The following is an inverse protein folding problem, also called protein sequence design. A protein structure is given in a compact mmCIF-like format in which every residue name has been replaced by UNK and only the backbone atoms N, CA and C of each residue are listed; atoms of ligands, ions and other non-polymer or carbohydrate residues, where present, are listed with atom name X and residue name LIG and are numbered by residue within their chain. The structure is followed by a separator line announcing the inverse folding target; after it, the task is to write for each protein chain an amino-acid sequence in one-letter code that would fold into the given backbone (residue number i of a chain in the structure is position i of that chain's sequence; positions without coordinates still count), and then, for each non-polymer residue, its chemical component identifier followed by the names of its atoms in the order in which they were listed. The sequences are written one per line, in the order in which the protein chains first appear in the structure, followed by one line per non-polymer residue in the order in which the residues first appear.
data_IF_042651481701
#
_entry.id   IF_042651481701
#
_cell.length_a   1.000
_cell.length_b   1.000
_cell.length_c   1.000
_cell.angle_alpha   90.00
_cell.angle_beta   90.00
_cell.angle_gamma   90.00
#
_symmetry.space_group_name_H-M   'P 1'
#
loop_
_entity.id
_entity.type
_entity.pdbx_description
1 polymer ?
#
# COMPACT_ATOMS: atom_id res chain seq x y z
N UNK A 1 -2.57 -15.38 23.23
CA UNK A 1 -1.88 -13.90 23.20
C UNK A 1 -2.12 -13.49 22.01
N UNK A 2 -1.04 -13.16 20.71
CA UNK A 2 -1.17 -12.30 19.71
C UNK A 2 -2.40 -12.38 18.94
N UNK A 3 -3.93 -13.13 18.75
CA UNK A 3 -4.82 -13.39 18.69
C UNK A 3 -5.74 -12.30 18.79
N UNK A 4 -5.78 -11.89 20.44
CA UNK A 4 -6.45 -11.06 21.18
C UNK A 4 -5.96 -9.89 20.63
N UNK A 5 -4.67 -9.24 20.77
CA UNK A 5 -3.68 -8.29 20.10
C UNK A 5 -4.14 -7.69 18.58
N UNK A 6 -4.18 -8.55 18.09
CA UNK A 6 -4.89 -8.20 16.10
C UNK A 6 -6.46 -8.50 16.71
N UNK A 7 -7.05 -8.79 17.45
CA UNK A 7 -9.03 -8.39 17.60
C UNK A 7 -8.59 -6.96 18.04
N UNK A 8 -8.31 -6.63 19.17
CA UNK A 8 -8.32 -5.25 19.79
C UNK A 8 -7.69 -4.28 18.44
N UNK A 9 -6.54 -4.89 17.90
CA UNK A 9 -5.99 -3.40 17.16
C UNK A 9 -6.97 -2.93 15.67
N UNK A 10 -7.88 -4.86 15.72
CA UNK A 10 -8.72 -4.08 14.40
C UNK A 10 -10.18 -3.96 15.12
N UNK A 11 -10.31 -3.93 16.30
CA UNK A 11 -11.41 -3.22 16.86
C UNK A 11 -11.41 -1.82 17.47
N UNK A 12 -10.22 -1.96 17.68
CA UNK A 12 -10.03 0.33 17.73
C UNK A 12 -9.70 0.65 16.46
N UNK A 13 -9.67 0.42 14.82
CA UNK A 13 -9.38 0.87 14.02
C UNK A 13 -10.80 1.04 13.17
N UNK A 14 -11.48 -0.22 13.73
CA UNK A 14 -13.31 0.35 13.29
C UNK A 14 -13.60 1.66 13.63
N UNK A 15 -13.26 2.61 15.26
CA UNK A 15 -13.99 3.57 15.21
C UNK A 15 -13.26 5.15 14.61
N UNK A 16 -11.64 4.42 14.07
CA UNK A 16 -11.20 5.67 13.15
C UNK A 16 -12.17 6.24 11.87
N UNK A 17 -11.99 7.96 11.80
CA UNK A 17 -13.26 8.38 10.36
C UNK A 17 -11.96 8.06 9.69
N UNK A 18 -12.94 7.63 8.53
CA UNK A 18 -12.71 6.84 6.58
C UNK A 18 -11.28 7.88 6.59
N UNK A 19 -11.19 9.07 6.83
CA UNK A 19 -9.95 9.72 6.24
C UNK A 19 -8.36 9.64 6.92
N UNK A 20 -8.36 9.49 8.40
CA UNK A 20 -7.86 9.09 8.89
C UNK A 20 -7.19 7.83 8.55
N UNK A 21 -7.95 6.36 8.07
CA UNK A 21 -7.89 5.01 7.72
C UNK A 21 -7.32 5.48 6.38
N UNK A 22 -7.80 5.99 5.69
CA UNK A 22 -7.25 5.94 3.99
C UNK A 22 -5.74 6.54 4.58
N UNK A 23 -5.30 8.08 5.62
CA UNK A 23 -4.31 8.43 5.56
C UNK A 23 -3.02 7.04 6.12
N UNK A 24 -3.88 6.52 7.39
CA UNK A 24 -2.77 5.58 7.39
C UNK A 24 -2.70 4.35 6.55
N UNK A 25 -3.38 3.84 5.75
CA UNK A 25 -3.20 3.20 4.63
C UNK A 25 -2.36 3.34 3.41
N UNK A 26 -2.37 4.40 3.06
CA UNK A 26 -1.78 5.25 2.37
C UNK A 26 0.31 4.94 3.07
N UNK A 27 0.14 5.33 4.19
CA UNK A 27 1.49 5.42 4.52
C UNK A 27 1.40 3.69 4.94
N UNK A 28 1.30 2.97 5.26
CA UNK A 28 1.31 1.41 5.17
C UNK A 28 1.76 1.29 3.65
N UNK A 29 0.99 1.17 2.47
CA UNK A 29 1.48 1.03 1.44
C UNK A 29 2.82 2.07 0.77
N UNK A 30 2.80 3.17 1.67
CA UNK A 30 4.37 3.68 1.10
C UNK A 30 5.59 2.98 2.12
N UNK A 31 5.33 2.08 3.08
CA UNK A 31 6.08 1.54 3.62
C UNK A 31 6.67 0.28 3.38
N UNK A 32 5.01 -0.42 2.63
CA UNK A 32 5.35 -1.53 1.80
C UNK A 32 6.31 -1.58 0.60
N UNK A 33 6.06 -0.38 -0.28
CA UNK A 33 6.91 -0.02 -1.70
C UNK A 33 8.53 0.23 -0.82
N UNK A 34 8.69 0.86 0.09
CA UNK A 34 10.14 1.03 0.77
C UNK A 34 10.76 -0.32 0.68
N UNK A 35 10.41 -0.90 1.79
CA UNK A 35 10.78 -2.48 2.89
C UNK A 35 10.25 -3.26 1.77
N UNK A 36 9.35 -3.66 0.77
CA UNK A 36 9.10 -4.80 0.11
C UNK A 36 9.65 -4.89 -1.24
N UNK A 37 10.93 -5.35 -1.23
CA UNK A 37 11.90 -5.50 -2.32
C UNK A 37 11.10 -6.14 -3.51
N UNK A 38 11.01 -7.13 -2.94
CA UNK A 38 10.66 -8.21 -4.10
C UNK A 38 9.03 -7.93 -4.95
N UNK A 39 8.05 -7.46 -3.75
CA UNK A 39 6.77 -7.28 -4.40
C UNK A 39 7.66 -5.56 -5.61
N UNK A 40 8.02 -4.53 -4.92
CA UNK A 40 7.96 -3.56 -5.87
C UNK A 40 9.16 -3.71 -7.01
N UNK A 41 9.91 -5.09 -6.48
CA UNK A 41 10.54 -5.60 -8.27
C UNK A 41 9.74 -6.09 -8.95
N UNK A 42 8.72 -6.61 -8.57
CA UNK A 42 7.39 -7.32 -9.53
C UNK A 42 6.76 -5.95 -10.31
N UNK A 43 6.84 -5.02 -10.06
CA UNK A 43 5.32 -4.12 -9.78
C UNK A 43 6.22 -3.15 -11.20
N UNK A 44 7.72 -2.95 -10.57
CA UNK A 44 8.42 -2.05 -11.62
C UNK A 44 8.45 -2.41 -12.81
N UNK A 45 8.58 -4.20 -12.68
CA UNK A 45 9.12 -5.40 -14.17
C UNK A 45 7.70 -4.91 -15.25
N UNK A 46 6.77 -5.39 -14.27
CA UNK A 46 5.06 -5.39 -14.93
C UNK A 46 5.50 -3.60 -15.45
N UNK A 47 5.20 -2.55 -14.99
CA UNK A 47 5.12 -1.63 -15.81
C UNK A 47 6.11 -1.25 -16.71
N UNK A 48 7.38 -1.90 -17.04
CA UNK A 48 8.44 -2.17 -17.64
C UNK A 48 8.00 -2.70 -18.99
N UNK A 49 7.11 -3.79 -18.77
CA UNK A 49 6.43 -4.49 -19.80
C UNK A 49 5.49 -3.62 -20.60
N UNK A 50 4.27 -3.92 -20.13
CA UNK A 50 2.94 -3.09 -20.30
C UNK A 50 3.01 -1.94 -20.47
N UNK A 51 4.30 -1.14 -20.54
CA UNK A 51 4.19 0.53 -20.38
C UNK A 51 6.04 0.88 -20.87
N UNK A 52 6.01 0.04 -21.93
CA UNK A 52 7.86 0.43 -22.28
C UNK A 52 7.98 1.57 -23.01
N UNK A 53 7.12 2.41 -23.49
CA UNK A 53 7.15 4.23 -23.96
C UNK A 53 7.22 5.17 -22.51
N UNK A 54 6.99 4.74 -21.55
CA UNK A 54 6.76 5.49 -19.85
C UNK A 54 8.65 5.76 -19.53
N UNK A 55 8.91 6.88 -19.22
CA UNK A 55 10.23 7.10 -18.69
C UNK A 55 10.18 6.20 -17.13
N UNK A 56 11.47 5.87 -16.92
CA UNK A 56 11.52 4.90 -15.37
C UNK A 56 11.01 5.26 -14.36
N UNK A 57 11.24 7.02 -13.62
CA UNK A 57 10.84 7.90 -13.20
C UNK A 57 9.55 7.99 -12.80
N UNK A 58 8.82 8.20 -14.24
CA UNK A 58 7.06 8.01 -14.51
C UNK A 58 6.31 6.79 -13.71
N UNK A 59 7.54 5.65 -14.47
CA UNK A 59 7.09 3.86 -13.26
C UNK A 59 7.21 3.57 -12.39
N UNK A 60 8.20 4.95 -11.97
CA UNK A 60 8.72 4.69 -10.24
C UNK A 60 7.36 5.05 -9.53
N UNK A 61 6.43 6.42 -10.13
CA UNK A 61 6.02 7.53 -9.41
C UNK A 61 4.72 6.61 -9.46
N UNK A 62 3.97 6.11 -10.61
CA UNK A 62 3.06 5.24 -10.57
C UNK A 62 2.95 3.86 -10.02
N UNK A 63 4.25 3.15 -9.91
CA UNK A 63 4.02 2.26 -8.72
C UNK A 63 4.18 2.68 -7.42
N UNK A 64 4.63 3.79 -6.74
CA UNK A 64 4.14 4.50 -5.58
C UNK A 64 2.75 4.59 -5.35
N UNK A 65 2.55 5.01 -6.19
CA UNK A 65 0.84 5.34 -6.52
C UNK A 65 0.30 4.33 -6.11
N UNK A 66 0.50 3.42 -6.66
CA UNK A 66 -0.16 1.90 -6.33
C UNK A 66 -0.16 1.48 -5.41
N UNK A 67 0.73 1.61 -4.93
CA UNK A 67 0.89 0.48 -3.66
C UNK A 67 0.16 1.71 -2.71
N UNK A 68 0.37 3.09 -1.91
CA UNK A 68 -0.44 4.49 -1.87
C UNK A 68 -1.72 3.77 -1.66
N UNK A 69 -2.09 3.76 -3.01
CA UNK A 69 -3.74 3.66 -3.18
C UNK A 69 -4.01 1.87 -2.58
N UNK A 70 -3.23 0.53 -2.92
CA UNK A 70 -3.46 -0.32 -2.32
C UNK A 70 -3.17 -0.54 -0.59
N UNK A 71 -2.75 0.02 0.37
CA UNK A 71 -2.61 0.28 1.28
C UNK A 71 -3.85 1.10 1.84
N UNK A 72 -4.34 1.84 1.22
CA UNK A 72 -5.36 2.52 1.46
C UNK A 72 -6.89 1.38 1.40
N UNK A 73 -7.01 0.67 0.24
CA UNK A 73 -7.48 -0.33 0.42
C UNK A 73 -7.97 -1.18 1.27
N UNK A 74 -6.59 -1.86 1.35
CA UNK A 74 -6.32 -2.81 2.47
C UNK A 74 -7.12 -2.23 3.75
N UNK A 75 -7.16 -1.10 4.32
CA UNK A 75 -7.38 -0.81 5.39
C UNK A 75 -8.89 -0.30 5.54
N UNK A 76 -9.21 0.27 4.43
CA UNK A 76 -10.69 0.69 4.36
C UNK A 76 -11.79 -0.50 3.56
N UNK A 77 -11.45 -1.33 3.88
CA UNK A 77 -11.85 -2.69 2.98
C UNK A 77 -11.69 -4.06 3.98
N UNK A 78 -10.95 -4.23 4.85
CA UNK A 78 -10.36 -5.27 5.65
C UNK A 78 -11.13 -5.16 7.24
#
# INVERSE_FOLDING_TARGET
MLTRLGLALIWLLHFLPLKRLARLGEVLGSLLFAFGRERRHIALTNLRLCYPQMAEAEREQLARAHFRAFGRSFLERG
#
